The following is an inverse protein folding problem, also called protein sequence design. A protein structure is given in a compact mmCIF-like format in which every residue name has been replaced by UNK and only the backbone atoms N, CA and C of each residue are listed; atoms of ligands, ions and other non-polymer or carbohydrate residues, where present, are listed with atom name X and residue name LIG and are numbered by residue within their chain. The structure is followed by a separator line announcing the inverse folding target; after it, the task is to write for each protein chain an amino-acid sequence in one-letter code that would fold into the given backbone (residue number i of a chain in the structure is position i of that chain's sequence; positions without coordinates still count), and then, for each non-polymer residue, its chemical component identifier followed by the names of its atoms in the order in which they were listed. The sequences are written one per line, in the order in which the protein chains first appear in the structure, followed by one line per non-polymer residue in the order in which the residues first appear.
data_IF_864580352356
#
_entry.id   IF_864580352356
#
_cell.length_a   1.000
_cell.length_b   1.000
_cell.length_c   1.000
_cell.angle_alpha   90.00
_cell.angle_beta   90.00
_cell.angle_gamma   90.00
#
_symmetry.space_group_name_H-M   'P 1'
#
loop_
_entity.id
_entity.type
_entity.pdbx_description
1 polymer ?
#
# COMPACT_ATOMS: atom_id res chain seq x y z
N UNK A 1 -6.66 -46.55 -6.63
CA UNK A 1 -7.60 -45.17 -6.81
C UNK A 1 -8.14 -44.16 -6.37
N UNK A 2 -7.96 -44.65 -4.75
CA UNK A 2 -7.67 -43.34 -3.96
C UNK A 2 -6.23 -42.37 -4.04
N UNK A 3 -5.14 -42.92 -3.79
CA UNK A 3 -4.16 -42.29 -4.43
C UNK A 3 -4.11 -41.05 -5.00
N UNK A 4 -4.33 -41.38 -6.33
CA UNK A 4 -4.50 -40.45 -7.04
C UNK A 4 -5.47 -39.39 -7.28
N UNK A 5 -6.67 -39.70 -6.64
CA UNK A 5 -7.61 -38.41 -6.01
C UNK A 5 -6.96 -37.63 -5.13
N UNK A 6 -6.37 -38.02 -4.15
CA UNK A 6 -5.27 -37.18 -3.11
C UNK A 6 -3.89 -36.97 -3.70
N UNK A 7 -3.22 -37.06 -5.17
CA UNK A 7 -2.25 -36.18 -5.44
C UNK A 7 -2.94 -35.72 -6.01
N UNK A 8 -3.73 -34.86 -7.20
CA UNK A 8 -4.70 -34.11 -7.27
C UNK A 8 -4.99 -33.09 -6.62
N UNK A 9 -5.70 -33.61 -5.77
CA UNK A 9 -6.11 -32.75 -4.58
C UNK A 9 -4.97 -31.93 -4.17
N UNK A 10 -3.60 -32.75 -3.88
CA UNK A 10 -2.61 -31.61 -3.21
C UNK A 10 -2.06 -30.84 -4.28
N UNK A 11 -1.75 -31.10 -5.19
CA UNK A 11 -1.30 -30.55 -6.85
C UNK A 11 -2.50 -29.31 -6.85
N UNK A 12 -3.92 -29.18 -6.61
CA UNK A 12 -4.49 -28.23 -7.17
C UNK A 12 -4.64 -27.49 -5.84
N UNK A 13 -3.92 -28.03 -4.94
CA UNK A 13 -3.42 -26.79 -3.27
C UNK A 13 -1.97 -26.11 -3.23
N UNK A 14 -1.51 -26.62 -3.79
CA UNK A 14 -0.24 -26.00 -4.18
C UNK A 14 -0.50 -24.95 -5.63
N UNK A 15 -0.88 -25.15 -7.09
CA UNK A 15 -1.12 -24.34 -7.79
C UNK A 15 -1.77 -22.73 -7.18
N UNK A 16 -3.14 -23.21 -6.40
CA UNK A 16 -3.68 -22.47 -5.58
C UNK A 16 -2.93 -21.17 -4.68
N UNK A 17 -2.30 -21.91 -3.57
CA UNK A 17 -1.16 -20.83 -2.77
C UNK A 17 0.08 -20.30 -3.56
N UNK A 18 0.59 -21.09 -5.00
CA UNK A 18 1.50 -20.39 -5.51
C UNK A 18 0.46 -18.89 -5.99
N UNK A 19 -0.63 -19.33 -6.84
CA UNK A 19 -1.26 -18.10 -7.39
C UNK A 19 -1.03 -17.39 -6.39
N UNK A 20 -1.46 -17.51 -5.01
CA UNK A 20 -2.13 -16.20 -4.30
C UNK A 20 -0.46 -15.56 -3.81
N UNK A 21 0.56 -16.32 -3.55
CA UNK A 21 1.83 -15.73 -3.48
C UNK A 21 2.01 -14.39 -4.60
N UNK A 22 2.12 -15.22 -6.13
CA UNK A 22 2.20 -14.58 -6.83
C UNK A 22 1.48 -13.35 -7.24
N UNK A 23 0.02 -13.18 -6.57
CA UNK A 23 -0.72 -11.86 -6.74
C UNK A 23 -0.25 -11.33 -5.33
N UNK A 24 0.08 -11.29 -4.33
CA UNK A 24 0.10 -10.76 -3.36
C UNK A 24 1.83 -9.86 -3.75
N UNK A 25 2.70 -10.78 -4.05
CA UNK A 25 3.86 -9.66 -4.76
C UNK A 25 3.79 -8.71 -5.90
N UNK A 26 2.60 -8.86 -6.94
CA UNK A 26 2.13 -8.31 -7.82
C UNK A 26 1.59 -6.68 -6.62
N UNK A 27 0.78 -7.30 -6.08
CA UNK A 27 0.41 -5.82 -5.42
C UNK A 27 1.51 -4.87 -4.24
N UNK A 28 2.08 -5.89 -3.80
CA UNK A 28 3.17 -4.76 -3.50
C UNK A 28 4.23 -4.80 -4.44
N UNK A 29 4.19 -5.00 -5.56
CA UNK A 29 5.14 -4.26 -6.62
C UNK A 29 4.42 -3.44 -7.35
N UNK A 30 2.69 -3.38 -7.63
CA UNK A 30 2.03 -2.20 -7.61
C UNK A 30 2.55 -0.97 -6.68
N UNK A 31 2.07 -1.25 -5.25
CA UNK A 31 2.22 -0.13 -4.45
C UNK A 31 3.94 0.37 -4.32
N UNK A 32 4.92 -0.43 -4.04
CA UNK A 32 5.99 0.30 -4.65
C UNK A 32 6.41 0.93 -5.98
N UNK A 33 5.63 0.76 -7.07
CA UNK A 33 5.48 1.72 -7.83
C UNK A 33 4.50 2.69 -7.58
N UNK A 34 3.79 2.97 -6.63
CA UNK A 34 2.48 4.23 -6.52
C UNK A 34 1.50 4.03 -7.29
N UNK A 35 1.23 2.88 -7.75
CA UNK A 35 -0.02 2.31 -8.81
C UNK A 35 -0.95 2.41 -7.28
N UNK A 36 -1.15 2.73 -5.60
CA UNK A 36 -1.96 2.07 -5.15
C UNK A 36 -2.05 3.64 -4.31
N UNK A 37 -1.13 4.28 -4.87
CA UNK A 37 -0.95 5.74 -3.92
C UNK A 37 -2.19 6.85 -4.15
N UNK A 38 -2.96 7.48 -3.30
CA UNK A 38 -3.81 8.38 -3.40
C UNK A 38 -3.59 9.26 -4.70
N UNK A 39 -4.37 9.83 -5.67
CA UNK A 39 -4.24 10.39 -7.25
C UNK A 39 -3.89 11.98 -6.57
N UNK A 40 -5.44 11.79 -5.44
CA UNK A 40 -5.39 13.78 -5.14
C UNK A 40 -4.44 14.07 -4.25
N UNK A 41 -3.87 13.21 -3.21
CA UNK A 41 -2.84 13.27 -2.27
C UNK A 41 -1.41 13.95 -3.41
N UNK A 42 -1.27 13.18 -4.40
CA UNK A 42 -0.38 13.09 -5.26
C UNK A 42 -0.20 14.44 -5.71
N UNK A 43 -1.73 14.74 -6.55
CA UNK A 43 -1.54 16.19 -7.28
C UNK A 43 -1.53 17.16 -6.06
N UNK A 44 -1.73 17.64 -4.75
CA UNK A 44 -1.04 18.12 -3.94
C UNK A 44 0.08 18.61 -3.68
N UNK A 45 1.20 17.11 -3.59
CA UNK A 45 2.44 17.25 -3.85
C UNK A 45 2.64 17.71 -5.04
N UNK A 46 2.75 17.42 -6.23
CA UNK A 46 3.20 18.03 -7.83
C UNK A 46 2.52 19.17 -7.78
N UNK A 47 1.68 20.12 -7.25
CA UNK A 47 1.14 21.03 -7.11
C UNK A 47 2.04 21.65 -6.03
N UNK A 48 2.23 21.56 -5.07
CA UNK A 48 3.22 22.31 -4.22
C UNK A 48 5.10 22.09 -4.99
N UNK A 49 5.43 21.23 -5.37
CA UNK A 49 6.65 21.26 -6.08
C UNK A 49 6.64 21.85 -7.39
N UNK A 50 5.28 22.25 -8.57
CA UNK A 50 5.84 22.77 -9.47
C UNK A 50 5.02 23.78 -9.93
N UNK A 51 3.49 23.93 -9.41
CA UNK A 51 2.87 25.21 -9.83
C UNK A 51 3.08 26.47 -8.99
N UNK A 52 2.80 27.78 -9.43
CA UNK A 52 3.06 28.92 -9.32
C UNK A 52 1.66 29.55 -8.75
N UNK A 53 0.54 28.99 -9.15
CA UNK A 53 -0.59 29.39 -8.73
C UNK A 53 -1.29 28.86 -7.38
N UNK A 54 -2.23 29.69 -6.21
CA UNK A 54 -3.42 29.13 -5.40
C UNK A 54 -3.97 27.90 -6.24
N UNK A 55 -4.32 26.57 -5.62
CA UNK A 55 -5.36 25.72 -5.98
C UNK A 55 -6.54 25.81 -5.41
N UNK A 56 -7.47 25.97 -6.38
CA UNK A 56 -8.83 25.86 -5.79
C UNK A 56 -9.58 25.18 -4.19
N UNK A 57 -10.02 25.94 -3.33
CA UNK A 57 -10.71 24.54 -2.56
C UNK A 57 -11.89 23.69 -2.87
N UNK A 58 -12.30 24.39 -4.17
CA UNK A 58 -13.51 23.33 -4.96
C UNK A 58 -13.31 22.31 -5.80
N UNK A 59 -11.54 22.36 -5.97
CA UNK A 59 -10.77 21.10 -6.78
C UNK A 59 -10.82 19.74 -5.43
N UNK A 60 -11.22 18.34 -6.61
CA UNK A 60 -10.89 17.54 -5.56
C UNK A 60 -9.82 17.16 -4.84
N UNK A 61 -8.20 17.81 -5.16
CA UNK A 61 -7.36 17.55 -4.54
C UNK A 61 -7.31 18.01 -3.36
N UNK A 62 -7.31 19.51 -3.35
CA UNK A 62 -7.82 20.56 -2.10
C UNK A 62 -8.71 20.06 -1.25
N UNK A 63 -10.16 19.13 -1.28
CA UNK A 63 -10.85 18.80 -0.59
C UNK A 63 -10.47 17.59 0.13
N UNK A 64 -9.22 16.88 -0.52
CA UNK A 64 -8.88 15.83 0.23
C UNK A 64 -7.72 15.83 0.94
N UNK A 65 -6.76 17.31 1.31
CA UNK A 65 -5.98 18.11 1.75
C UNK A 65 -6.59 18.67 3.23
N UNK A 66 -7.94 19.33 2.89
CA UNK A 66 -8.63 20.00 4.02
C UNK A 66 -8.75 18.75 4.78
N UNK A 67 -9.35 17.75 4.34
CA UNK A 67 -9.76 16.36 5.38
C UNK A 67 -8.67 16.09 6.28
N UNK A 68 -7.42 15.59 5.33
CA UNK A 68 -5.99 15.85 6.38
C UNK A 68 -5.84 16.89 7.41
N UNK A 69 -5.41 18.14 6.61
CA UNK A 69 -5.03 19.45 7.38
C UNK A 69 -6.16 20.16 7.26
N UNK A 70 -7.10 20.29 8.58
CA UNK A 70 -8.17 21.14 8.45
C UNK A 70 -7.62 22.83 8.59
N UNK A 71 -8.00 23.71 8.12
CA UNK A 71 -7.89 24.62 8.79
C UNK A 71 -8.09 25.07 10.25
N UNK A 72 -6.91 26.44 10.81
CA UNK A 72 -7.47 26.81 12.04
C UNK A 72 -8.65 27.12 12.87
N UNK A 73 -9.35 26.26 13.73
CA UNK A 73 -10.45 26.20 14.39
C UNK A 73 -10.92 27.60 14.01
N UNK A 74 -10.06 29.11 14.38
CA UNK A 74 -10.92 30.05 14.05
C UNK A 74 -11.09 30.13 12.96
N UNK A 75 -11.60 29.93 11.81
CA UNK A 75 -11.73 29.83 10.33
C UNK A 75 -12.28 29.27 9.82
N UNK A 76 -13.63 29.55 9.51
CA UNK A 76 -14.58 28.51 8.13
C UNK A 76 -14.15 28.20 7.00
N UNK A 77 -14.52 27.39 6.68
CA UNK A 77 -14.36 26.59 5.78
C UNK A 77 -14.54 27.76 4.19
N UNK A 78 -15.51 28.30 4.97
CA UNK A 78 -16.86 28.77 3.65
C UNK A 78 -15.92 30.52 3.48
N UNK A 79 -15.01 31.02 4.27
CA UNK A 79 -14.26 32.59 4.64
C UNK A 79 -13.02 32.19 3.59
N UNK A 80 -12.81 30.63 2.82
CA UNK A 80 -11.22 30.31 2.40
C UNK A 80 -11.78 30.30 0.85
N UNK A 81 -10.68 30.38 0.15
CA UNK A 81 -11.47 30.91 -1.39
C UNK A 81 -9.99 29.21 -1.87
N UNK A 82 -8.44 29.43 -1.68
CA UNK A 82 -7.71 28.69 -2.45
C UNK A 82 -6.59 28.20 -1.88
N UNK A 83 -6.19 26.94 -1.65
CA UNK A 83 -4.31 26.87 -0.67
C UNK A 83 -3.62 28.05 -1.30
N UNK A 84 -2.90 27.86 -0.79
CA UNK A 84 -1.73 28.91 -1.27
C UNK A 84 -0.33 27.96 -0.33
N UNK A 85 0.97 28.94 -0.85
CA UNK A 85 2.42 28.26 -0.14
C UNK A 85 3.67 29.27 -0.41
N UNK A 86 3.97 29.35 0.77
CA UNK A 86 5.29 29.88 0.52
C UNK A 86 5.94 28.81 0.79
N UNK A 87 7.54 29.62 -0.38
CA UNK A 87 8.07 28.36 -0.99
C UNK A 87 9.69 28.77 -1.09
N UNK A 88 10.48 28.37 -0.72
CA UNK A 88 12.19 28.71 0.25
C UNK A 88 12.83 27.90 -1.06
N UNK A 89 13.61 28.06 -1.88
CA UNK A 89 14.62 27.77 -2.65
C UNK A 89 15.82 28.08 -2.42
N UNK A 90 16.77 27.12 -2.91
CA UNK A 90 18.25 27.31 -3.50
C UNK A 90 18.02 28.30 -4.45
N UNK A 91 19.47 28.97 -4.67
CA UNK A 91 19.75 30.18 -6.09
C UNK A 91 20.45 29.14 -7.07
N UNK A 92 20.56 27.97 -7.33
CA UNK A 92 20.71 27.20 -7.81
C UNK A 92 19.29 26.55 -8.80
N UNK A 93 18.21 26.86 -8.45
CA UNK A 93 16.45 26.79 -8.67
C UNK A 93 15.90 25.32 -8.17
N UNK A 94 16.42 24.22 -6.66
CA UNK A 94 15.99 23.27 -5.96
C UNK A 94 15.26 24.00 -5.03
N UNK A 95 14.54 23.08 -4.56
CA UNK A 95 13.23 23.70 -3.75
C UNK A 95 13.69 22.69 -2.21
N UNK A 96 14.15 23.92 -1.38
CA UNK A 96 14.38 23.67 -0.02
C UNK A 96 13.55 22.91 1.12
N UNK A 97 12.40 24.19 0.65
CA UNK A 97 11.13 23.79 2.05
C UNK A 97 9.59 24.72 1.67
N UNK A 98 8.71 23.85 1.33
CA UNK A 98 7.38 24.99 1.43
C UNK A 98 6.46 24.80 2.90
N UNK A 99 5.63 25.76 2.82
CA UNK A 99 4.81 25.93 3.90
C UNK A 99 3.43 26.25 2.96
N UNK A 100 2.25 25.03 3.41
CA UNK A 100 0.96 25.39 2.74
C UNK A 100 0.18 26.20 4.01
N UNK A 101 -0.18 26.84 3.21
CA UNK A 101 -1.94 27.72 3.99
C UNK A 101 -3.15 28.56 2.83
N UNK A 102 -3.75 28.42 4.01
CA UNK A 102 -4.81 28.83 3.17
C UNK A 102 -5.12 30.26 2.87
N UNK A 103 -6.10 30.62 1.90
CA UNK A 103 -5.64 31.94 1.26
C UNK A 103 -7.29 32.00 1.60
N UNK A 104 -7.73 33.44 2.86
CA UNK A 104 -9.17 33.54 3.09
C UNK A 104 -9.51 34.69 1.79
N UNK A 105 -10.94 35.09 1.72
CA UNK A 105 -11.82 36.16 1.04
C UNK A 105 -11.37 37.46 0.96
N UNK A 106 -10.95 37.48 2.26
CA UNK A 106 -10.37 39.05 1.99
C UNK A 106 -8.59 39.16 1.94
N UNK A 107 -8.15 38.01 0.83
CA UNK A 107 -6.75 38.07 0.40
C UNK A 107 -5.60 38.21 1.43
N UNK A 108 -5.98 37.62 2.97
CA UNK A 108 -5.31 37.57 3.89
C UNK A 108 -4.86 36.14 3.99
N UNK A 109 -3.73 35.84 4.52
CA UNK A 109 -3.43 33.94 4.68
C UNK A 109 -3.19 33.89 6.00
N UNK A 110 -3.81 32.32 6.15
CA UNK A 110 -3.98 31.33 7.35
C UNK A 110 -2.69 31.57 8.38
N UNK A 111 -2.68 31.13 9.33
CA UNK A 111 -1.13 30.28 9.57
C UNK A 111 -1.02 29.22 8.62
N UNK A 112 0.42 28.84 8.83
CA UNK A 112 0.87 27.82 7.75
C UNK A 112 0.27 26.38 8.32
N UNK A 113 -0.37 25.13 7.72
CA UNK A 113 -1.38 24.26 8.05
C UNK A 113 -0.58 22.56 7.93
N UNK A 114 0.69 22.64 6.81
CA UNK A 114 1.09 21.87 6.22
C UNK A 114 2.51 22.14 5.56
N UNK A 115 3.67 21.13 6.45
CA UNK A 115 4.74 21.35 5.23
C UNK A 115 5.11 20.47 3.92
N UNK A 116 5.94 20.74 3.17
CA UNK A 116 6.67 19.89 2.63
C UNK A 116 6.91 18.70 2.80
N UNK A 117 6.74 18.34 3.98
CA UNK A 117 7.94 16.69 4.32
C UNK A 117 6.61 16.29 4.75
N UNK A 118 5.36 17.29 6.10
CA UNK A 118 4.27 16.39 5.93
C UNK A 118 3.15 16.13 4.68
N UNK A 119 3.28 16.95 3.51
CA UNK A 119 2.65 16.75 2.76
C UNK A 119 3.19 14.83 2.13
N UNK A 120 4.63 15.19 1.68
CA UNK A 120 5.41 13.85 1.39
C UNK A 120 5.05 12.79 2.18
N UNK A 121 4.95 12.90 3.66
CA UNK A 121 4.68 11.27 4.29
C UNK A 121 2.97 10.99 3.82
N UNK A 122 2.47 12.65 4.08
CA UNK A 122 1.05 12.02 3.66
C UNK A 122 0.98 10.96 2.45
N UNK A 123 1.54 11.50 1.04
CA UNK A 123 1.24 11.24 -0.41
C UNK A 123 1.56 9.74 -0.17
N UNK A 124 2.79 9.90 0.64
CA UNK A 124 3.20 8.49 0.99
C UNK A 124 2.52 7.38 2.14
N UNK A 125 1.98 7.81 2.06
CA UNK A 125 0.59 6.85 2.99
C UNK A 125 -0.24 6.31 2.04
N UNK A 126 0.10 5.03 1.79
CA UNK A 126 -0.75 4.06 1.28
C UNK A 126 -2.18 3.86 1.71
N UNK A 127 -3.33 3.91 1.52
CA UNK A 127 -4.51 3.23 2.31
C UNK A 127 -4.83 1.88 2.70
N UNK A 128 -3.76 1.08 2.36
CA UNK A 128 -3.86 -0.13 2.66
C UNK A 128 -2.63 -1.24 2.20
N UNK A 129 -1.99 -0.58 3.07
CA UNK A 129 -0.27 -1.27 3.21
C UNK A 129 -0.04 -2.68 3.84
N UNK A 130 -1.61 -3.02 5.03
CA UNK A 130 -1.08 -4.20 5.69
C UNK A 130 -1.93 -5.11 4.80
N UNK A 131 -3.14 -5.17 4.04
CA UNK A 131 -3.60 -5.89 3.24
C UNK A 131 -2.61 -6.07 2.22
N UNK A 132 -1.91 -6.01 1.76
CA UNK A 132 -0.58 -6.65 0.87
C UNK A 132 0.21 -7.96 1.99
N UNK A 133 0.58 -7.10 3.44
CA UNK A 133 1.24 -8.48 4.40
C UNK A 133 0.03 -9.65 4.25
N UNK A 134 -1.20 -9.58 4.68
CA UNK A 134 -1.86 -10.44 4.68
C UNK A 134 -2.29 -11.47 3.76
N UNK A 135 -2.00 -10.74 2.69
CA UNK A 135 -2.11 -11.70 1.23
C UNK A 135 -0.69 -12.61 1.33
N UNK A 136 0.66 -12.14 1.93
CA UNK A 136 1.02 -12.88 1.48
C UNK A 136 1.60 -13.82 2.33
N UNK A 137 1.21 -13.60 3.62
CA UNK A 137 1.24 -14.12 4.63
C UNK A 137 0.07 -15.42 4.61
N UNK A 138 -0.75 -15.10 4.40
CA UNK A 138 -1.61 -16.29 4.28
C UNK A 138 -1.58 -17.18 3.11
N UNK A 139 -0.73 -16.88 1.63
CA UNK A 139 -0.77 -17.49 0.66
C UNK A 139 0.79 -18.39 1.30
N UNK A 140 1.83 -18.06 1.92
CA UNK A 140 3.38 -18.86 2.68
C UNK A 140 2.83 -19.52 3.86
N UNK A 141 1.44 -19.05 4.63
CA UNK A 141 0.92 -20.65 5.37
C UNK A 141 0.38 -21.50 4.62
N UNK A 142 -0.90 -21.82 3.37
CA UNK A 142 -0.86 -22.13 2.82
C UNK A 142 0.28 -23.22 2.15
N UNK A 143 0.95 -23.05 1.78
CA UNK A 143 2.37 -23.14 1.35
C UNK A 143 3.46 -23.97 2.27
N UNK A 144 3.27 -23.84 3.82
CA UNK A 144 3.95 -24.50 4.88
C UNK A 144 3.14 -25.88 4.86
N UNK A 145 1.50 -25.42 4.81
CA UNK A 145 0.41 -26.77 5.55
C UNK A 145 0.81 -27.83 4.37
N UNK A 146 1.12 -27.35 3.25
CA UNK A 146 0.70 -28.22 1.91
C UNK A 146 2.42 -29.10 2.35
N UNK A 147 3.50 -28.56 2.32
CA UNK A 147 4.88 -29.21 2.52
C UNK A 147 4.81 -29.90 3.39
N UNK A 148 4.27 -29.67 5.01
CA UNK A 148 3.96 -30.46 5.85
C UNK A 148 3.20 -31.64 5.83
N UNK A 149 2.21 -31.45 4.88
CA UNK A 149 1.46 -32.63 4.47
C UNK A 149 1.89 -33.71 3.88
N UNK A 150 3.06 -33.46 2.77
CA UNK A 150 3.70 -33.83 1.57
C UNK A 150 5.33 -35.24 2.63
N UNK A 151 5.56 -34.03 3.51
CA UNK A 151 6.38 -34.58 4.72
C UNK A 151 5.52 -36.22 5.16
N UNK A 152 4.44 -35.52 5.62
CA UNK A 152 3.58 -36.90 6.53
C UNK A 152 3.30 -37.82 5.95
N UNK A 153 3.25 -37.99 4.84
CA UNK A 153 2.43 -38.62 3.42
C UNK A 153 3.57 -39.64 3.36
N UNK A 154 5.16 -38.94 2.71
CA UNK A 154 5.86 -39.70 2.44
C UNK A 154 6.61 -40.59 3.31
N UNK A 155 6.62 -40.12 4.71
CA UNK A 155 7.29 -40.84 5.99
C UNK A 155 6.00 -42.06 6.13
N UNK A 156 5.30 -42.15 5.92
CA UNK A 156 3.98 -43.22 6.02
C UNK A 156 4.16 -44.33 5.15
N UNK A 157 4.16 -43.75 3.82
CA UNK A 157 4.60 -44.47 2.71
C UNK A 157 6.18 -44.95 3.10
N UNK A 158 6.74 -44.52 3.37
CA UNK A 158 7.89 -45.46 3.72
C UNK A 158 7.87 -46.38 4.57
N UNK A 159 7.41 -45.97 5.53
CA UNK A 159 6.85 -47.32 6.91
C UNK A 159 6.06 -48.14 6.43
N UNK A 160 5.15 -48.37 5.44
CA UNK A 160 4.75 -49.37 5.08
C UNK A 160 5.54 -50.18 3.76
N UNK A 161 6.15 -49.97 2.57
CA UNK A 161 7.18 -50.12 2.19
C UNK A 161 7.89 -51.17 3.04
N UNK A 162 8.35 -50.41 4.33
CA UNK A 162 9.63 -51.16 5.27
C UNK A 162 8.99 -52.42 5.63
N UNK A 163 7.81 -52.59 5.82
CA UNK A 163 7.17 -53.74 6.48
C UNK A 163 6.92 -54.87 5.72
N UNK A 164 6.05 -54.44 4.47
CA UNK A 164 5.73 -55.12 3.10
C UNK A 164 7.19 -56.21 2.74
N UNK A 165 8.53 -55.57 2.63
CA UNK A 165 9.84 -55.73 2.37
C UNK A 165 10.12 -56.98 3.64
N UNK A 166 9.79 -56.37 4.85
CA UNK A 166 10.17 -57.51 5.78
C UNK A 166 9.22 -58.48 6.12
N UNK A 167 8.09 -58.71 5.28
CA UNK A 167 7.07 -59.72 5.38
C UNK A 167 7.01 -60.45 4.51
N UNK A 168 7.77 -60.38 3.48
CA UNK A 168 8.11 -61.44 1.80
C UNK A 168 9.59 -62.15 2.15
N UNK A 169 10.36 -61.67 3.33
CA UNK A 169 11.61 -62.12 3.83
C UNK A 169 11.74 -63.36 4.35
N UNK A 170 10.37 -63.61 4.94
CA UNK A 170 10.51 -65.02 5.99
C UNK A 170 9.36 -65.91 5.38
#
# INVERSE_FOLDING_TARGET
MRDKKQKQGLLVLKLIGFAIVAFGITVQFADLKGYLKNRESQKILDWVLYSKSGMPLESPAAREFIKKFPPPNTESVEDLTHLTKSVMQYETGGLISANVNYMRKDLSRTGHVATLEEIRRWTSETPYPWISWWITILGFLALLVTFYLERRQTAHNKSLHRLADKSDSR
#
